data_IF_666791737486
#
_entry.id   IF_666791737486
#
_cell.length_a   1.000
_cell.length_b   1.000
_cell.length_c   1.000
_cell.angle_alpha   90.00
_cell.angle_beta   90.00
_cell.angle_gamma   90.00
#
_symmetry.space_group_name_H-M   'P 1'
#
loop_
_entity.id
_entity.type
_entity.pdbx_description
1 polymer ?
#
# COMPACT_ATOMS: atom_id res chain seq x y z
N UNK A 1 0.08 -23.80 58.62
CA UNK A 1 -0.04 -23.31 57.50
C UNK A 1 -1.16 -23.03 56.49
N UNK A 2 -1.25 -21.64 56.34
CA UNK A 2 -2.62 -21.21 56.23
C UNK A 2 -3.40 -22.14 55.11
N UNK A 3 -4.62 -22.40 55.17
CA UNK A 3 -6.21 -22.64 54.39
C UNK A 3 -5.68 -21.84 53.13
N UNK A 4 -5.43 -22.19 52.04
CA UNK A 4 -5.75 -21.34 50.23
C UNK A 4 -7.56 -21.45 50.08
N UNK A 5 -8.22 -20.41 50.11
CA UNK A 5 -9.23 -20.83 49.52
C UNK A 5 -9.31 -20.62 48.03
N UNK A 6 -9.21 -21.91 47.39
CA UNK A 6 -9.49 -22.07 46.02
C UNK A 6 -10.95 -21.46 45.58
N UNK A 7 -11.08 -20.79 44.99
CA UNK A 7 -12.74 -19.84 44.38
C UNK A 7 -12.88 -21.46 43.04
N UNK A 8 -13.33 -22.40 43.62
CA UNK A 8 -14.00 -23.39 42.46
C UNK A 8 -15.05 -22.39 41.23
N UNK A 9 -14.69 -22.00 40.67
CA UNK A 9 -16.18 -21.18 39.94
C UNK A 9 -16.63 -22.45 38.99
N UNK A 10 -17.66 -22.91 39.59
CA UNK A 10 -18.61 -23.83 38.63
C UNK A 10 -19.54 -22.48 38.10
N UNK A 11 -19.28 -22.68 36.35
CA UNK A 11 -19.97 -21.94 35.48
C UNK A 11 -20.95 -23.54 35.21
N UNK A 12 -21.86 -22.35 36.10
CA UNK A 12 -23.59 -23.26 35.26
C UNK A 12 -23.70 -23.18 33.49
N UNK A 13 -23.68 -23.74 33.00
CA UNK A 13 -23.71 -24.01 31.18
C UNK A 13 -24.92 -22.55 30.65
N UNK A 14 -25.78 -22.54 32.34
CA UNK A 14 -26.32 -21.14 31.35
C UNK A 14 -25.99 -19.84 32.34
N UNK A 15 -25.15 -20.07 33.32
CA UNK A 15 -24.49 -18.75 33.68
C UNK A 15 -23.09 -18.68 32.48
N UNK A 16 -22.88 -19.44 31.79
CA UNK A 16 -21.77 -19.15 30.88
C UNK A 16 -22.57 -18.52 29.46
N UNK A 17 -23.35 -19.51 29.16
CA UNK A 17 -25.01 -18.74 28.29
C UNK A 17 -25.18 -17.39 28.49
N UNK A 18 -25.64 -16.80 29.55
CA UNK A 18 -26.09 -15.65 29.93
C UNK A 18 -24.70 -14.76 30.04
N UNK A 19 -23.43 -14.94 30.58
CA UNK A 19 -22.03 -13.95 30.35
C UNK A 19 -21.44 -13.85 28.45
N UNK A 20 -22.02 -14.99 27.95
CA UNK A 20 -21.77 -14.99 26.50
C UNK A 20 -22.62 -13.68 25.73
N UNK A 21 -23.44 -13.73 26.07
CA UNK A 21 -25.01 -12.72 25.74
C UNK A 21 -24.66 -11.27 26.26
N UNK A 22 -24.10 -11.27 27.33
CA UNK A 22 -24.25 -9.91 27.73
C UNK A 22 -22.48 -9.54 27.24
N UNK A 23 -21.67 -10.08 26.80
CA UNK A 23 -20.58 -10.08 26.29
C UNK A 23 -21.12 -9.23 24.78
N UNK A 24 -21.76 -10.19 23.94
CA UNK A 24 -21.56 -9.64 22.41
C UNK A 24 -22.52 -8.54 22.51
N UNK A 25 -23.84 -8.47 23.72
CA UNK A 25 -23.93 -7.09 23.91
C UNK A 25 -23.32 -6.44 24.14
N UNK A 26 -22.15 -6.23 24.87
CA UNK A 26 -20.83 -5.23 25.28
C UNK A 26 -20.48 -4.71 24.19
N UNK A 27 -20.30 -5.79 22.98
CA UNK A 27 -19.27 -5.32 21.78
C UNK A 27 -20.46 -4.72 20.79
N UNK A 28 -21.88 -4.85 21.38
CA UNK A 28 -22.78 -4.35 20.17
C UNK A 28 -22.61 -2.88 20.62
N UNK A 29 -22.46 -2.36 21.66
CA UNK A 29 -22.77 -1.06 22.17
C UNK A 29 -20.94 -0.01 21.55
N UNK A 30 -20.21 -1.27 21.44
CA UNK A 30 -18.83 -0.54 21.15
C UNK A 30 -18.83 -0.07 19.74
N UNK A 31 -18.91 -1.45 19.07
CA UNK A 31 -19.44 -1.11 17.84
C UNK A 31 -20.55 -0.16 17.31
N UNK A 32 -21.76 0.02 17.56
CA UNK A 32 -22.52 1.04 17.68
C UNK A 32 -22.12 2.25 17.83
N UNK A 33 -21.34 2.83 19.05
CA UNK A 33 -20.79 3.71 19.35
C UNK A 33 -19.23 4.24 18.22
N UNK A 34 -18.81 3.17 17.93
CA UNK A 34 -17.72 3.42 16.61
C UNK A 34 -18.42 3.86 15.60
N UNK A 35 -19.23 2.84 15.03
CA UNK A 35 -20.10 3.06 13.71
C UNK A 35 -20.53 4.58 13.54
N UNK A 36 -20.88 5.36 15.01
CA UNK A 36 -21.74 6.11 14.88
C UNK A 36 -20.39 7.32 14.38
N UNK A 37 -19.61 7.31 15.31
CA UNK A 37 -18.29 8.33 14.94
C UNK A 37 -18.05 8.00 13.87
N UNK A 38 -17.97 7.13 13.15
CA UNK A 38 -17.18 6.50 11.95
C UNK A 38 -17.95 7.10 10.67
N UNK A 39 -19.15 6.94 11.02
CA UNK A 39 -20.63 7.44 9.89
C UNK A 39 -20.21 9.11 10.16
N UNK A 40 -19.97 9.64 10.65
CA UNK A 40 -20.22 11.20 10.99
C UNK A 40 -18.80 11.63 10.38
N UNK A 41 -17.60 11.35 10.37
CA UNK A 41 -16.60 10.97 9.78
C UNK A 41 -16.40 10.70 8.73
N UNK A 42 -17.05 9.44 7.95
CA UNK A 42 -17.47 8.73 6.76
C UNK A 42 -17.13 9.87 5.52
N UNK A 43 -18.06 10.94 5.41
CA UNK A 43 -18.10 11.93 4.30
C UNK A 43 -17.47 13.14 4.34
N UNK A 44 -16.63 12.74 5.29
CA UNK A 44 -15.36 14.08 4.97
C UNK A 44 -13.85 12.93 4.28
N UNK A 45 -13.72 11.80 5.25
CA UNK A 45 -12.67 10.85 4.25
C UNK A 45 -13.08 10.30 3.13
N UNK A 46 -14.10 10.91 3.00
CA UNK A 46 -14.63 10.56 1.07
C UNK A 46 -13.64 11.44 0.24
N UNK A 47 -14.28 12.82 0.81
CA UNK A 47 -13.21 13.65 0.51
C UNK A 47 -11.85 13.91 0.53
N UNK A 48 -11.16 13.38 1.81
CA UNK A 48 -10.05 13.59 1.93
C UNK A 48 -9.18 12.17 0.65
N UNK A 49 -9.59 11.14 0.54
CA UNK A 49 -9.05 10.13 -0.01
C UNK A 49 -9.57 11.00 -1.62
N UNK A 50 -10.51 11.83 -2.11
CA UNK A 50 -10.10 12.21 -3.76
C UNK A 50 -9.31 12.97 -3.66
N UNK A 51 -9.41 13.75 -2.43
CA UNK A 51 -7.66 14.94 -2.26
C UNK A 51 -6.26 14.42 -2.54
N UNK A 52 -6.18 13.14 -2.10
CA UNK A 52 -4.97 12.29 -1.81
C UNK A 52 -4.97 11.80 -3.06
N UNK A 53 -5.72 11.20 -3.58
CA UNK A 53 -5.67 10.28 -4.66
C UNK A 53 -6.90 9.73 -5.64
N UNK A 54 -7.51 11.15 -6.50
CA UNK A 54 -8.62 10.66 -7.13
C UNK A 54 -8.91 9.65 -7.91
N UNK A 55 -7.68 9.16 -7.94
CA UNK A 55 -8.03 7.53 -9.10
C UNK A 55 -8.37 6.40 -8.10
N UNK A 56 -8.11 6.65 -6.89
CA UNK A 56 -8.20 5.58 -5.73
C UNK A 56 -10.60 5.48 -5.93
N UNK A 57 -10.49 6.37 -5.82
CA UNK A 57 -12.67 6.81 -5.89
C UNK A 57 -13.07 6.68 -6.96
N UNK A 58 -12.29 7.03 -8.58
CA UNK A 58 -12.90 7.04 -9.41
C UNK A 58 -13.01 5.60 -10.31
N UNK A 59 -11.91 5.09 -9.65
CA UNK A 59 -11.48 3.52 -9.79
C UNK A 59 -12.52 2.31 -9.75
N UNK A 60 -12.55 2.84 -7.97
CA UNK A 60 -14.01 2.33 -7.26
C UNK A 60 -15.15 2.26 -7.65
N UNK A 61 -15.42 3.62 -7.96
CA UNK A 61 -16.81 3.84 -8.87
C UNK A 61 -17.14 3.11 -10.50
N UNK A 62 -15.63 3.21 -11.16
CA UNK A 62 -15.22 2.63 -12.46
C UNK A 62 -15.77 0.97 -12.31
N UNK A 63 -15.37 0.51 -10.79
CA UNK A 63 -15.45 -0.83 -10.79
C UNK A 63 -17.01 -1.66 -10.43
N UNK A 64 -17.65 -0.16 -9.64
CA UNK A 64 -18.95 -0.63 -9.31
C UNK A 64 -19.57 -0.68 -11.05
N UNK A 65 -19.63 -0.37 -11.61
CA UNK A 65 -20.20 0.08 -12.96
C UNK A 65 -19.97 -0.94 -13.67
N UNK A 66 -18.50 -0.89 -13.67
CA UNK A 66 -18.34 -2.58 -14.74
C UNK A 66 -19.25 -3.64 -13.61
N UNK A 67 -19.07 -4.13 -12.51
CA UNK A 67 -19.68 -4.58 -12.05
C UNK A 67 -21.60 -4.88 -12.26
N UNK A 68 -22.05 -3.86 -12.53
CA UNK A 68 -23.15 -3.87 -12.93
C UNK A 68 -23.68 -4.34 -14.00
N UNK A 69 -22.81 -3.52 -14.99
CA UNK A 69 -22.54 -4.00 -16.65
C UNK A 69 -22.31 -5.56 -17.14
N UNK A 70 -20.96 -6.46 -16.33
CA UNK A 70 -21.06 -8.21 -16.38
C UNK A 70 -22.08 -8.49 -15.35
N UNK A 71 -22.57 -8.67 -13.99
CA UNK A 71 -23.65 -8.81 -13.36
C UNK A 71 -24.44 -8.07 -12.67
N UNK A 72 -25.44 -7.89 -13.38
CA UNK A 72 -26.02 -6.38 -12.62
C UNK A 72 -26.51 -6.86 -11.26
N UNK A 73 -27.56 -8.11 -10.89
CA UNK A 73 -27.45 -8.76 -9.74
C UNK A 73 -26.57 -8.23 -8.82
N UNK A 74 -25.11 -8.97 -8.95
CA UNK A 74 -23.96 -8.31 -8.11
C UNK A 74 -23.84 -7.10 -8.00
N UNK A 75 -23.84 -6.29 -9.06
CA UNK A 75 -23.34 -5.13 -9.30
C UNK A 75 -24.45 -3.80 -8.21
N UNK A 76 -25.59 -4.34 -8.31
CA UNK A 76 -26.85 -3.92 -7.41
C UNK A 76 -26.55 -4.19 -5.99
N UNK A 77 -26.16 -5.23 -5.64
CA UNK A 77 -26.13 -5.62 -4.13
C UNK A 77 -24.54 -4.80 -3.81
N UNK A 78 -23.34 -4.26 -4.80
CA UNK A 78 -22.25 -3.74 -4.07
C UNK A 78 -22.90 -2.46 -4.05
N UNK A 79 -23.55 -1.74 -5.14
CA UNK A 79 -24.09 -0.53 -4.84
C UNK A 79 -24.80 -0.14 -3.37
N UNK A 80 -25.65 -1.11 -3.36
CA UNK A 80 -26.74 -1.27 -2.00
C UNK A 80 -25.46 -1.21 -0.51
N UNK A 81 -24.72 -2.30 -0.92
CA UNK A 81 -24.16 -2.28 0.59
C UNK A 81 -22.87 -1.35 0.44
N UNK A 82 -22.60 -0.58 -0.45
CA UNK A 82 -21.85 0.98 -0.33
C UNK A 82 -22.55 2.05 0.51
N UNK A 83 -23.45 2.00 0.15
CA UNK A 83 -24.85 2.63 0.24
C UNK A 83 -25.28 2.55 2.07
N UNK A 84 -25.30 1.23 2.06
CA UNK A 84 -25.27 1.27 3.43
C UNK A 84 -24.54 0.88 4.72
N UNK A 85 -23.34 0.06 3.99
CA UNK A 85 -21.73 0.39 4.24
C UNK A 85 -20.26 1.40 4.47
N UNK A 86 -21.18 2.60 3.87
CA UNK A 86 -20.45 3.89 3.30
C UNK A 86 -19.53 3.87 4.32
N UNK A 87 -20.04 3.82 5.87
CA UNK A 87 -19.17 3.80 7.11
C UNK A 87 -17.66 2.99 7.22
N UNK A 88 -18.10 2.16 6.76
CA UNK A 88 -16.90 1.44 6.30
C UNK A 88 -15.89 1.31 5.12
N UNK A 89 -16.77 1.84 4.02
CA UNK A 89 -16.15 1.74 2.44
C UNK A 89 -15.62 2.73 2.71
N UNK A 90 -15.57 3.79 2.88
CA UNK A 90 -14.89 4.85 3.13
C UNK A 90 -13.78 5.26 3.61
N UNK A 91 -14.15 5.03 4.94
CA UNK A 91 -12.43 5.21 5.46
C UNK A 91 -11.36 4.09 4.66
N UNK A 92 -11.90 3.01 4.63
CA UNK A 92 -10.99 2.26 3.53
C UNK A 92 -10.82 2.42 2.45
N UNK A 93 -11.39 3.18 1.53
CA UNK A 93 -10.98 4.01 0.39
C UNK A 93 -10.03 5.49 0.70
N UNK A 94 -10.18 5.91 1.73
CA UNK A 94 -9.08 6.96 2.27
C UNK A 94 -7.82 5.99 2.96
N UNK A 95 -8.26 4.92 3.18
CA UNK A 95 -6.83 3.85 4.06
C UNK A 95 -5.74 4.15 2.70
N UNK A 96 -6.10 3.08 1.61
CA UNK A 96 -6.27 2.61 0.52
C UNK A 96 -5.63 4.09 -0.25
N UNK A 97 -5.64 5.01 -0.38
CA UNK A 97 -5.79 6.21 -0.85
C UNK A 97 -4.07 6.65 -0.08
N UNK A 98 -4.22 6.84 1.42
CA UNK A 98 -3.02 7.21 1.70
C UNK A 98 -2.00 6.96 1.46
N UNK A 99 -2.52 5.25 1.68
CA UNK A 99 -1.22 4.10 1.45
C UNK A 99 -0.69 4.32 0.67
N UNK A 100 -1.55 4.25 -0.83
CA UNK A 100 -0.93 4.14 -2.03
C UNK A 100 -0.12 5.33 -2.26
N UNK A 101 -0.37 6.55 -1.74
CA UNK A 101 0.45 8.04 -1.83
C UNK A 101 1.85 7.49 -1.07
N UNK A 102 1.94 7.36 0.38
CA UNK A 102 3.49 6.87 0.93
C UNK A 102 3.76 5.81 -0.09
N UNK A 103 3.64 4.82 -0.85
CA UNK A 103 4.28 4.06 -1.25
C UNK A 103 4.91 4.53 -2.19
N UNK A 104 4.10 5.31 -2.99
CA UNK A 104 4.78 6.33 -4.38
C UNK A 104 5.92 7.01 -3.88
N UNK A 105 5.89 7.82 -2.68
CA UNK A 105 6.85 8.44 -2.39
C UNK A 105 8.26 7.91 -2.23
N UNK A 106 7.77 6.89 -1.51
CA UNK A 106 9.12 5.94 -0.85
C UNK A 106 9.71 5.34 -2.42
N UNK A 107 8.95 4.79 -3.07
CA UNK A 107 9.54 4.28 -4.60
C UNK A 107 10.63 5.53 -5.44
N UNK A 108 9.23 6.61 -5.04
CA UNK A 108 10.06 7.92 -5.65
C UNK A 108 11.66 8.08 -5.09
N UNK A 109 11.98 8.41 -3.61
CA UNK A 109 13.15 8.31 -3.41
C UNK A 109 13.77 7.57 -3.28
N UNK A 110 13.53 5.82 -3.81
CA UNK A 110 14.72 4.99 -4.06
C UNK A 110 14.59 4.89 -5.15
N UNK A 111 13.93 5.19 -6.69
CA UNK A 111 14.12 5.85 -7.69
C UNK A 111 15.22 7.07 -7.81
N UNK A 112 15.18 7.88 -7.08
CA UNK A 112 16.06 9.43 -7.12
C UNK A 112 17.04 8.97 -6.44
N UNK A 113 17.38 7.84 -5.41
CA UNK A 113 18.58 7.41 -5.17
C UNK A 113 19.57 6.51 -5.74
N UNK A 114 18.43 6.03 -6.52
CA UNK A 114 19.55 5.01 -7.49
C UNK A 114 19.75 5.57 -8.84
N UNK A 115 18.70 6.32 -9.32
CA UNK A 115 19.10 7.53 -10.42
C UNK A 115 20.01 8.46 -9.99
N UNK A 116 21.21 8.04 -9.37
CA UNK A 116 22.03 9.19 -9.13
C UNK A 116 22.13 10.32 -9.94
N UNK A 117 21.96 11.74 -8.99
CA UNK A 117 22.26 13.10 -9.14
C UNK A 117 22.31 13.56 -11.20
N UNK A 118 21.12 13.25 -11.55
CA UNK A 118 21.09 13.96 -12.92
C UNK A 118 22.10 15.60 -12.57
N UNK A 119 23.74 15.04 -13.43
CA UNK A 119 24.43 16.48 -13.30
C UNK A 119 23.55 16.78 -14.99
N UNK A 120 22.85 17.72 -14.57
CA UNK A 120 22.51 18.91 -16.01
C UNK A 120 24.13 18.90 -16.50
N UNK A 121 24.26 18.01 -17.29
CA UNK A 121 25.79 18.30 -18.01
C UNK A 121 26.02 20.07 -18.76
N UNK A 122 26.56 20.69 -18.35
CA UNK A 122 26.62 22.27 -18.86
C UNK A 122 27.49 21.80 -20.26
N UNK A 123 26.94 21.42 -21.24
CA UNK A 123 27.67 21.59 -22.51
C UNK A 123 28.43 23.15 -22.67
N UNK A 124 29.81 22.83 -22.62
CA UNK A 124 30.59 23.95 -22.86
C UNK A 124 30.79 24.21 -23.82
N UNK A 125 29.52 25.11 -24.47
CA UNK A 125 29.78 25.36 -25.94
C UNK A 125 31.39 26.26 -25.80
N UNK A 126 31.88 25.64 -27.08
CA UNK A 126 33.11 26.20 -27.70
C UNK A 126 33.94 27.14 -27.01
N UNK A 127 35.49 27.02 -26.50
CA UNK A 127 36.48 26.83 -26.54
C UNK A 127 37.72 26.31 -27.18
N UNK A 128 38.19 25.98 -28.27
CA UNK A 128 39.40 25.28 -29.12
C UNK A 128 40.06 25.29 -28.29
N UNK A 129 40.64 24.13 -28.45
CA UNK A 129 41.48 22.83 -27.85
C UNK A 129 42.14 22.26 -28.65
N UNK A 130 43.13 22.38 -29.91
CA UNK A 130 43.75 22.00 -30.55
C UNK A 130 44.27 20.70 -30.16
N UNK A 131 44.28 19.34 -29.73
CA UNK A 131 44.66 18.76 -29.31
C UNK A 131 44.76 17.31 -30.36
N UNK A 132 46.31 16.94 -30.95
CA UNK A 132 46.72 16.28 -31.90
C UNK A 132 46.37 15.12 -31.45
N UNK A 133 45.89 14.15 -32.75
CA UNK A 133 45.71 12.90 -31.91
C UNK A 133 46.69 12.03 -31.53
N UNK A 134 46.57 11.34 -30.61
CA UNK A 134 47.69 10.93 -30.11
C UNK A 134 48.53 10.03 -31.20
N UNK A 135 49.26 9.64 -31.13
CA UNK A 135 50.62 8.59 -31.95
C UNK A 135 50.87 7.90 -30.95
N UNK A 136 49.68 6.71 -30.95
CA UNK A 136 50.27 4.97 -30.31
C UNK A 136 51.41 4.74 -30.35
N UNK A 137 52.52 4.08 -29.59
CA UNK A 137 53.79 2.97 -29.86
C UNK A 137 53.53 1.76 -30.07
N UNK A 138 53.92 1.36 -31.34
CA UNK A 138 53.75 0.50 -32.25
C UNK A 138 53.59 -1.10 -31.04
N UNK A 139 52.48 -1.84 -30.97
CA UNK A 139 51.84 -2.83 -30.33
C UNK A 139 53.31 -3.74 -30.66
N UNK A 140 54.49 -4.26 -29.36
CA UNK A 140 54.78 -5.77 -29.45
C UNK A 140 53.63 -6.66 -29.28
N UNK A 141 53.31 -7.35 -30.14
CA UNK A 141 52.46 -8.53 -30.52
C UNK A 141 53.47 -9.77 -29.57
N UNK A 142 53.02 -9.75 -28.40
CA UNK A 142 53.45 -11.18 -27.77
C UNK A 142 52.32 -12.01 -27.93
N UNK A 143 52.93 -13.63 -28.80
CA UNK A 143 52.58 -14.45 -28.98
C UNK A 143 51.94 -15.47 -27.33
N UNK A 144 51.11 -14.62 -27.17
CA UNK A 144 50.78 -15.83 -25.30
C UNK A 144 49.36 -16.74 -26.31
N UNK A 145 49.83 -17.78 -26.82
CA UNK A 145 48.65 -18.91 -26.57
C UNK A 145 47.72 -19.09 -25.43
N UNK A 146 46.34 -18.77 -25.94
CA UNK A 146 45.54 -18.65 -24.80
C UNK A 146 45.27 -19.05 -23.68
N UNK A 147 45.61 -18.64 -22.35
CA UNK A 147 45.10 -18.93 -21.40
C UNK A 147 43.81 -18.55 -20.99
N UNK A 148 43.17 -18.02 -22.08
CA UNK A 148 41.66 -17.58 -21.50
C UNK A 148 40.50 -19.16 -21.88
N UNK A 149 41.48 -20.12 -22.96
CA UNK A 149 40.57 -20.95 -23.25
C UNK A 149 40.53 -22.20 -22.06
N UNK A 150 41.40 -22.04 -21.17
CA UNK A 150 41.44 -22.88 -19.96
C UNK A 150 40.64 -22.46 -19.01
N UNK A 151 39.78 -21.46 -18.85
CA UNK A 151 38.64 -20.42 -17.46
C UNK A 151 37.56 -21.28 -17.81
N UNK A 152 37.41 -21.75 -18.95
CA UNK A 152 35.64 -22.16 -19.60
C UNK A 152 35.70 -23.66 -19.63
N UNK A 153 36.80 -25.07 -19.49
CA UNK A 153 36.87 -25.73 -19.73
C UNK A 153 36.59 -26.73 -18.35
#
# INVERSE_FOLDING_TARGET
MPYRKTVQFRIDSIAGLLLMVLFFIGIFFVLRGLFWVLSWVAPVLLIAAFIIDRSVVINYGKWLIRTVKNNPLLGIAAIVFTVIGYAVVFPLLFAKAFFKKKIKTATQQYESQQQGEFVDFEELDGASSQEKPLELPPLKKKEQQGEYDQLFN
#
